data_IF_587058356630
#
_entry.id   IF_587058356630
#
_cell.length_a   1.000
_cell.length_b   1.000
_cell.length_c   1.000
_cell.angle_alpha   90.00
_cell.angle_beta   90.00
_cell.angle_gamma   90.00
#
_symmetry.space_group_name_H-M   'P 1'
#
loop_
_entity.id
_entity.type
_entity.pdbx_description
1 polymer ?
#
# COMPACT_ATOMS: atom_id res chain seq x y z
N UNK A 1 15.44 -21.64 4.01
CA UNK A 1 15.17 -20.68 3.34
C UNK A 1 13.59 -21.10 3.19
N UNK A 2 12.94 -20.08 4.19
CA UNK A 2 11.65 -19.28 4.05
C UNK A 2 11.39 -18.09 3.75
N UNK A 3 10.64 -17.88 2.13
CA UNK A 3 10.71 -16.96 1.55
C UNK A 3 9.70 -16.11 2.44
N UNK A 4 9.57 -15.48 3.38
CA UNK A 4 9.14 -14.62 4.30
C UNK A 4 8.53 -13.72 3.53
N UNK A 5 7.08 -13.64 3.70
CA UNK A 5 5.94 -13.15 2.64
C UNK A 5 6.34 -11.52 2.47
N UNK A 6 6.95 -10.95 1.54
CA UNK A 6 7.30 -9.89 1.53
C UNK A 6 5.91 -8.94 0.70
N UNK A 7 4.96 -8.71 1.47
CA UNK A 7 3.42 -8.19 1.53
C UNK A 7 3.69 -6.79 0.38
N UNK A 8 3.59 -6.36 -0.38
CA UNK A 8 3.40 -5.13 -1.08
C UNK A 8 1.91 -4.01 -0.24
N UNK A 9 2.32 -2.92 0.31
CA UNK A 9 1.54 -1.47 0.81
C UNK A 9 1.41 -0.78 -0.53
N UNK A 10 0.72 -1.10 -1.16
CA UNK A 10 0.32 -0.50 -1.98
C UNK A 10 -0.16 1.34 -1.87
N UNK A 11 -0.98 1.49 -1.12
CA UNK A 11 -1.62 2.37 -0.57
C UNK A 11 -0.69 3.62 0.70
N UNK A 12 0.30 2.84 1.24
CA UNK A 12 1.80 3.21 1.95
C UNK A 12 2.78 3.95 0.91
N UNK A 13 1.97 4.89 0.27
CA UNK A 13 3.35 5.45 -0.64
C UNK A 13 3.69 6.87 -0.87
N UNK A 14 4.86 7.06 -1.03
CA UNK A 14 4.61 8.88 -1.49
C UNK A 14 4.73 9.39 -3.12
N UNK A 15 3.62 10.32 -3.18
CA UNK A 15 3.22 10.52 -4.72
C UNK A 15 3.70 12.09 -5.09
N UNK A 16 4.32 12.13 -5.83
CA UNK A 16 3.79 13.80 -6.77
C UNK A 16 3.07 14.30 -7.18
N UNK A 17 2.68 15.66 -6.25
CA UNK A 17 1.34 15.98 -6.86
C UNK A 17 0.97 16.47 -7.79
N UNK A 18 1.81 16.19 -8.88
CA UNK A 18 1.71 16.27 -10.54
C UNK A 18 0.98 15.13 -11.41
N UNK A 19 0.94 14.14 -10.16
CA UNK A 19 0.25 12.76 -10.63
C UNK A 19 -1.38 12.70 -10.54
N UNK A 20 -2.04 13.69 -10.36
CA UNK A 20 -2.94 14.03 -9.63
C UNK A 20 -4.18 14.15 -10.86
N UNK A 21 -4.07 14.87 -11.80
CA UNK A 21 -4.52 14.45 -13.58
C UNK A 21 -4.63 13.41 -13.62
N UNK A 22 -3.48 12.58 -13.77
CA UNK A 22 -3.56 11.56 -14.75
C UNK A 22 -4.54 10.40 -13.13
N UNK A 23 -4.19 10.35 -11.97
CA UNK A 23 -4.94 9.26 -11.24
C UNK A 23 -6.86 9.74 -11.09
N UNK A 24 -7.03 11.24 -11.67
CA UNK A 24 -8.50 11.44 -11.73
C UNK A 24 -8.62 10.82 -13.16
N UNK A 25 -8.18 10.91 -14.21
CA UNK A 25 -8.64 10.03 -15.30
C UNK A 25 -8.68 8.64 -15.18
N UNK A 26 -7.53 7.87 -14.02
CA UNK A 26 -7.70 6.56 -14.06
C UNK A 26 -8.92 6.32 -12.86
N UNK A 27 -9.32 7.15 -12.17
CA UNK A 27 -10.87 6.98 -11.41
C UNK A 27 -11.59 7.35 -12.15
N UNK A 28 -11.67 8.21 -13.11
CA UNK A 28 -13.24 8.28 -13.89
C UNK A 28 -13.57 7.45 -14.72
N UNK A 29 -12.42 6.65 -15.01
CA UNK A 29 -12.43 5.04 -16.34
C UNK A 29 -12.98 4.09 -15.54
N UNK A 30 -13.54 4.47 -14.16
CA UNK A 30 -13.90 3.36 -12.87
C UNK A 30 -12.79 2.79 -12.37
N UNK A 31 -11.58 2.37 -12.93
CA UNK A 31 -10.99 1.79 -12.14
C UNK A 31 -10.50 2.22 -10.64
N UNK A 32 -9.90 1.37 -10.24
CA UNK A 32 -9.87 1.24 -8.78
C UNK A 32 -8.58 0.28 -8.13
N UNK A 33 -7.81 -0.09 -8.74
CA UNK A 33 -6.46 -1.20 -8.80
C UNK A 33 -5.79 -0.22 -8.31
N UNK A 34 -5.16 0.33 -7.34
CA UNK A 34 -4.14 1.20 -6.76
C UNK A 34 -2.71 0.63 -7.34
N UNK A 35 -2.50 -1.17 -7.57
CA UNK A 35 -1.45 -1.12 -7.84
C UNK A 35 -1.39 -1.41 -9.31
N UNK A 36 -2.49 -1.01 -10.10
CA UNK A 36 -2.22 -0.97 -11.70
C UNK A 36 -2.13 0.39 -12.27
N UNK A 37 -2.62 1.27 -10.97
CA UNK A 37 -2.42 2.50 -11.64
C UNK A 37 -0.69 2.89 -11.36
N UNK A 38 -0.60 2.55 -9.87
CA UNK A 38 1.48 2.95 -9.81
C UNK A 38 2.17 2.55 -10.38
N UNK A 39 2.05 0.74 -11.25
CA UNK A 39 2.85 0.73 -12.35
C UNK A 39 3.06 0.83 -13.70
N UNK A 40 2.02 2.39 -13.86
CA UNK A 40 1.76 3.29 -15.12
C UNK A 40 2.73 4.31 -14.96
N UNK A 41 3.41 4.17 -13.47
CA UNK A 41 4.02 5.62 -13.19
C UNK A 41 5.54 5.13 -13.09
N UNK A 42 6.85 6.37 -13.09
CA UNK A 42 7.58 5.98 -12.64
C UNK A 42 7.66 5.61 -11.47
N UNK A 43 7.95 4.22 -10.42
CA UNK A 43 7.49 3.78 -9.47
C UNK A 43 9.19 3.27 -8.71
N UNK A 44 9.36 3.35 -8.02
CA UNK A 44 10.33 2.58 -6.94
C UNK A 44 9.90 1.86 -5.81
N UNK A 45 10.11 0.17 -5.69
CA UNK A 45 9.81 0.10 -3.98
C UNK A 45 10.86 0.03 -3.59
N UNK A 46 10.97 0.60 -2.21
CA UNK A 46 11.54 0.67 -0.63
C UNK A 46 11.05 -0.50 0.09
N UNK A 47 12.32 -1.10 0.52
CA UNK A 47 11.99 -2.25 1.66
C UNK A 47 12.27 -1.64 2.77
N UNK A 48 11.24 -2.05 3.37
CA UNK A 48 11.12 -1.49 5.09
C UNK A 48 11.37 -2.96 5.90
N UNK A 49 12.31 -2.78 6.91
CA UNK A 49 13.13 -3.76 7.41
C UNK A 49 11.77 -4.37 8.53
N UNK A 50 10.96 -3.50 8.96
CA UNK A 50 10.23 -3.77 10.70
C UNK A 50 8.60 -3.46 9.36
N UNK A 51 7.94 -5.06 9.52
CA UNK A 51 6.55 -5.32 8.65
C UNK A 51 5.53 -4.98 9.89
N UNK A 52 5.74 -4.83 11.21
CA UNK A 52 5.18 -4.13 12.57
C UNK A 52 5.07 -2.84 12.62
N UNK A 53 5.93 -1.98 11.80
CA UNK A 53 5.02 -0.43 11.62
C UNK A 53 4.04 -0.47 10.24
N UNK A 54 3.70 -1.19 10.20
CA UNK A 54 2.66 -0.77 8.55
C UNK A 54 1.52 -2.41 9.16
N UNK A 55 1.24 -2.49 10.59
CA UNK A 55 0.01 -3.44 10.71
C UNK A 55 -1.55 -2.71 10.43
N UNK A 56 -2.04 -3.23 9.99
CA UNK A 56 -3.24 -2.94 9.44
C UNK A 56 -4.39 -3.97 10.71
N UNK A 57 -5.27 -2.98 11.34
CA UNK A 57 -6.33 -2.95 12.37
C UNK A 57 -7.52 -3.17 10.98
N UNK A 58 -8.13 -4.55 11.03
CA UNK A 58 -9.52 -4.65 9.82
C UNK A 58 -10.50 -4.85 10.80
N UNK A 59 -9.77 -5.63 11.96
CA UNK A 59 -10.77 -6.15 12.81
C UNK A 59 -11.06 -6.07 14.38
N UNK A 60 -11.63 -6.00 14.76
CA UNK A 60 -11.85 -5.52 16.76
C UNK A 60 -10.76 -6.84 17.14
N UNK A 61 -10.82 -8.12 15.99
CA UNK A 61 -9.63 -9.13 17.03
C UNK A 61 -8.04 -8.71 16.41
N UNK A 62 -7.81 -8.06 15.34
CA UNK A 62 -6.47 -7.73 15.41
C UNK A 62 -6.02 -6.73 16.49
N UNK A 63 -7.25 -6.00 16.83
CA UNK A 63 -6.62 -4.58 17.68
C UNK A 63 -6.74 -5.36 19.34
N UNK A 64 -7.48 -6.10 19.33
CA UNK A 64 -7.29 -6.94 21.13
C UNK A 64 -5.50 -7.61 21.13
N UNK A 65 -5.27 -8.46 20.13
CA UNK A 65 -4.11 -8.62 20.07
C UNK A 65 -2.73 -7.67 20.12
N UNK A 66 -2.88 -6.81 19.41
CA UNK A 66 -2.15 -5.10 19.76
C UNK A 66 -2.03 -5.27 21.34
N UNK A 67 -3.11 -4.76 21.70
CA UNK A 67 -2.89 -4.48 22.70
C UNK A 67 -2.64 -5.19 24.28
N UNK A 68 -1.94 -6.72 23.66
CA UNK A 68 -1.72 -7.80 24.74
C UNK A 68 -0.33 -7.99 24.07
N UNK A 69 0.22 -7.32 23.25
CA UNK A 69 1.76 -7.45 22.76
C UNK A 69 2.47 -6.08 23.79
#
# INVERSE_FOLDING_TARGET
MSDDTQREHPVFCLLKKNLLADLDCYLQSGERKMLAWQTRQSMVRVMFADDHAFRNINTLQDLHKLETE
#
